data_IF_600598076907
#
_entry.id   IF_600598076907
#
_cell.length_a   1.000
_cell.length_b   1.000
_cell.length_c   1.000
_cell.angle_alpha   90.00
_cell.angle_beta   90.00
_cell.angle_gamma   90.00
#
_symmetry.space_group_name_H-M   'P 1'
#
loop_
_entity.id
_entity.type
_entity.pdbx_description
1 polymer ?
#
# COMPACT_ATOMS: atom_id res chain seq x y z
N UNK A 1 5.65 2.23 18.00
CA UNK A 1 6.00 1.97 17.07
C UNK A 1 5.09 3.33 16.62
N UNK A 2 5.48 3.52 15.67
CA UNK A 2 5.58 4.93 14.86
C UNK A 2 3.87 4.65 13.58
N UNK A 3 2.88 5.16 13.62
CA UNK A 3 1.77 4.65 12.82
C UNK A 3 1.59 6.38 12.10
N UNK A 4 0.49 6.10 11.18
CA UNK A 4 -0.32 6.74 10.25
C UNK A 4 -1.43 6.34 9.87
N UNK A 5 -2.28 7.30 9.95
CA UNK A 5 -4.02 7.00 9.06
C UNK A 5 -3.76 8.09 7.89
N UNK A 6 -3.69 7.08 6.93
CA UNK A 6 -3.83 7.52 5.11
C UNK A 6 -5.08 7.61 4.72
N UNK A 7 -5.59 8.29 3.93
CA UNK A 7 -6.93 8.29 3.11
C UNK A 7 -6.27 8.74 1.56
N UNK A 8 -6.94 7.25 1.32
CA UNK A 8 -6.83 7.08 -0.25
C UNK A 8 -7.76 6.45 -1.00
N UNK A 9 -8.09 6.88 -1.97
CA UNK A 9 -9.46 5.96 -2.71
C UNK A 9 -10.48 5.86 -2.13
N UNK A 10 -11.09 6.99 -1.42
CA UNK A 10 -12.06 6.77 -0.81
C UNK A 10 -12.21 5.93 0.63
N UNK A 11 -10.60 5.77 1.22
CA UNK A 11 -10.50 4.41 2.24
C UNK A 11 -9.88 4.72 3.04
N UNK A 12 -9.78 4.50 4.55
CA UNK A 12 -8.78 4.76 4.93
C UNK A 12 -7.90 3.75 5.94
N UNK A 13 -6.73 3.84 5.65
CA UNK A 13 -5.89 2.79 6.08
C UNK A 13 -5.02 3.41 7.09
N UNK A 14 -4.24 2.30 8.40
CA UNK A 14 -3.75 2.70 9.17
C UNK A 14 -2.30 2.22 9.08
N UNK A 15 -1.11 2.46 8.88
CA UNK A 15 0.26 2.47 7.94
C UNK A 15 1.12 2.35 8.50
N UNK A 16 2.25 1.47 8.89
CA UNK A 16 3.13 1.42 9.77
C UNK A 16 4.57 1.56 8.62
N UNK A 17 5.46 1.81 8.87
CA UNK A 17 6.92 2.13 8.13
C UNK A 17 7.43 0.53 7.86
N UNK A 18 8.35 0.56 6.41
CA UNK A 18 7.77 -0.98 5.66
C UNK A 18 7.03 -2.03 5.73
N UNK A 19 5.54 -1.62 6.16
CA UNK A 19 4.04 -2.36 5.52
C UNK A 19 3.86 -2.60 4.44
N UNK A 20 3.34 -3.34 3.70
CA UNK A 20 3.00 -3.73 2.52
C UNK A 20 1.56 -3.75 2.37
N UNK A 21 1.37 -2.54 1.75
CA UNK A 21 -0.48 -2.58 1.68
C UNK A 21 -1.19 -2.74 -0.09
N UNK A 22 -2.26 -3.19 0.35
CA UNK A 22 -3.14 -3.27 -1.03
C UNK A 22 -4.61 -1.94 -0.98
N UNK A 23 -4.25 -0.58 -1.78
CA UNK A 23 -4.68 0.14 -2.15
C UNK A 23 -5.99 0.25 -2.96
N UNK A 24 -6.53 0.52 -3.32
CA UNK A 24 -7.29 1.19 -4.70
C UNK A 24 -6.65 1.87 -5.83
N UNK A 25 -6.36 1.48 -7.06
CA UNK A 25 -5.48 1.72 -7.60
C UNK A 25 -5.11 3.29 -8.43
N UNK A 26 -3.90 3.41 -7.93
CA UNK A 26 -3.45 5.03 -8.22
C UNK A 26 -3.29 5.42 -9.56
N UNK A 27 -3.89 6.01 -9.89
CA UNK A 27 -3.80 6.55 -11.23
C UNK A 27 -3.01 6.66 -12.08
N UNK A 28 -1.63 7.87 -11.37
CA UNK A 28 -0.48 7.90 -12.43
C UNK A 28 0.77 7.37 -12.00
N UNK A 29 0.93 6.19 -11.13
CA UNK A 29 1.66 5.52 -10.64
C UNK A 29 2.27 4.46 -11.66
N UNK A 30 3.02 4.33 -11.92
CA UNK A 30 4.21 3.43 -12.47
C UNK A 30 4.89 2.73 -11.27
N UNK A 31 4.90 1.12 -11.65
CA UNK A 31 5.69 0.47 -10.37
C UNK A 31 6.97 0.72 -10.50
N UNK A 32 7.60 0.33 -9.04
CA UNK A 32 8.59 1.11 -8.63
C UNK A 32 9.14 2.93 -8.54
N UNK A 33 7.88 3.07 -9.04
CA UNK A 33 7.68 5.15 -8.80
C UNK A 33 7.28 5.27 -7.24
N UNK A 34 7.75 6.21 -6.63
CA UNK A 34 7.55 6.96 -5.27
C UNK A 34 6.16 7.58 -4.78
N UNK A 35 5.47 7.20 -4.04
CA UNK A 35 3.88 8.04 -4.21
C UNK A 35 4.45 8.64 -2.62
N UNK A 36 3.61 10.34 -2.77
CA UNK A 36 3.51 10.80 -1.51
C UNK A 36 1.87 10.90 -1.15
N UNK A 37 1.89 10.74 0.28
CA UNK A 37 0.49 10.51 0.62
C UNK A 37 0.78 12.27 1.79
N UNK A 38 -0.27 13.58 1.08
CA UNK A 38 -0.70 14.13 1.80
C UNK A 38 -1.97 14.12 3.00
N UNK A 39 -3.01 13.24 2.75
CA UNK A 39 -3.96 13.45 3.43
C UNK A 39 -3.94 12.71 4.45
N UNK A 40 -3.29 13.19 5.47
CA UNK A 40 -2.95 12.28 6.94
C UNK A 40 -3.95 12.81 7.85
N UNK A 41 -4.98 11.54 8.66
CA UNK A 41 -5.78 12.01 9.38
C UNK A 41 -5.16 12.54 10.55
N UNK A 42 -4.73 11.37 11.11
CA UNK A 42 -3.43 10.74 12.33
C UNK A 42 -2.43 10.30 12.09
N UNK A 43 -1.02 10.71 13.37
CA UNK A 43 -0.37 10.12 13.24
C UNK A 43 0.37 10.05 14.92
N UNK A 44 1.19 8.80 14.95
CA UNK A 44 1.54 9.22 16.54
C UNK A 44 2.63 7.93 16.87
N UNK A 45 2.39 7.91 17.86
CA UNK A 45 3.59 6.81 18.34
C UNK A 45 2.22 6.37 20.01
N UNK A 46 3.18 5.26 20.58
CA UNK A 46 2.20 4.05 21.20
C UNK A 46 2.35 5.16 22.58
N UNK A 47 3.06 6.78 22.88
CA UNK A 47 2.86 8.10 23.95
C UNK A 47 2.01 8.60 23.30
N UNK A 48 2.02 9.34 22.22
CA UNK A 48 1.85 10.41 21.76
C UNK A 48 0.90 10.28 20.29
N UNK A 49 -0.57 10.74 20.16
CA UNK A 49 -1.10 10.62 18.56
C UNK A 49 -1.59 11.93 18.51
N UNK A 50 -1.45 12.28 17.44
CA UNK A 50 -1.84 13.65 17.16
C UNK A 50 -2.76 13.65 15.85
N UNK A 51 -4.13 13.93 16.36
CA UNK A 51 -5.42 14.01 15.69
C UNK A 51 -5.32 15.49 14.50
N UNK A 52 -5.53 15.23 13.16
CA UNK A 52 -6.07 16.20 12.70
C UNK A 52 -7.79 16.48 12.55
N UNK A 53 -8.05 17.79 12.21
CA UNK A 53 -9.30 17.95 11.94
C UNK A 53 -9.44 18.63 9.92
N UNK A 54 -9.92 17.99 9.85
CA UNK A 54 -9.94 16.63 9.50
C UNK A 54 -8.55 16.09 9.43
N UNK A 55 -7.37 16.88 8.94
CA UNK A 55 -6.32 16.31 7.98
C UNK A 55 -5.11 17.36 8.79
N UNK A 56 -4.10 16.63 9.11
CA UNK A 56 -3.23 17.30 9.97
C UNK A 56 -2.22 17.68 8.73
N UNK A 57 -2.10 18.82 8.70
CA UNK A 57 -1.34 19.75 7.87
C UNK A 57 0.43 19.73 7.78
N UNK A 58 0.90 19.41 7.06
CA UNK A 58 2.61 19.50 6.80
C UNK A 58 3.12 17.77 7.10
N UNK A 59 1.96 16.81 7.63
CA UNK A 59 2.39 15.58 8.22
C UNK A 59 1.96 14.80 6.06
N UNK A 60 3.16 13.74 6.32
CA UNK A 60 3.52 12.95 4.78
C UNK A 60 3.97 11.62 4.67
N UNK A 61 3.58 10.50 4.33
CA UNK A 61 3.84 9.75 4.09
C UNK A 61 4.42 8.74 2.69
N UNK A 62 4.96 8.52 2.76
CA UNK A 62 6.21 8.22 1.72
C UNK A 62 5.84 6.58 1.37
N UNK A 63 5.61 6.14 0.11
CA UNK A 63 5.56 4.79 -0.74
C UNK A 63 6.03 4.77 -1.49
N UNK A 64 6.41 3.42 -1.90
CA UNK A 64 6.82 3.15 -3.37
C UNK A 64 5.86 1.70 -3.82
N UNK A 65 5.17 1.98 -4.89
CA UNK A 65 4.48 1.30 -5.76
C UNK A 65 5.41 0.31 -5.87
N UNK A 66 4.84 -0.42 -5.72
CA UNK A 66 5.65 -2.10 -6.13
C UNK A 66 4.73 -2.60 -7.57
N UNK A 67 3.27 -2.95 -7.87
CA UNK A 67 2.74 -3.16 -8.85
C UNK A 67 1.21 -2.99 -9.20
N UNK A 68 0.98 -2.63 -10.06
CA UNK A 68 -0.98 -2.88 -10.14
C UNK A 68 -0.79 -3.89 -10.76
N UNK A 69 -2.31 -4.30 -10.38
CA UNK A 69 -2.79 -5.49 -10.31
C UNK A 69 -4.51 -5.86 -10.42
N UNK A 70 -4.81 -6.52 -10.64
CA UNK A 70 -6.12 -7.05 -10.50
C UNK A 70 -6.76 -8.04 -9.55
N UNK A 71 -7.59 -7.90 -8.70
CA UNK A 71 -8.51 -9.41 -8.03
C UNK A 71 -8.35 -10.23 -8.85
N UNK A 72 -8.84 -11.16 -8.20
CA UNK A 72 -9.61 -12.21 -9.46
C UNK A 72 -11.07 -11.79 -9.28
N UNK A 73 -11.44 -12.40 -10.90
CA UNK A 73 -12.60 -12.22 -10.96
C UNK A 73 -14.11 -12.12 -9.87
N UNK A 74 -14.90 -11.49 -9.92
CA UNK A 74 -16.41 -11.77 -8.98
C UNK A 74 -17.37 -11.96 -9.99
N UNK A 75 -18.24 -12.93 -10.07
CA UNK A 75 -19.56 -13.45 -10.88
C UNK A 75 -20.60 -12.74 -9.85
N UNK A 76 -21.22 -11.86 -10.49
CA UNK A 76 -22.42 -11.26 -10.32
C UNK A 76 -23.48 -11.68 -10.79
N UNK A 77 -24.22 -12.93 -10.39
CA UNK A 77 -25.78 -13.41 -10.84
C UNK A 77 -26.80 -12.64 -10.31
N UNK A 78 -27.73 -11.74 -11.17
CA UNK A 78 -28.79 -11.63 -11.03
C UNK A 78 -29.83 -12.39 -11.86
N UNK A 79 -31.21 -12.42 -10.79
CA UNK A 79 -32.60 -12.82 -11.00
C UNK A 79 -33.16 -12.91 -10.60
N UNK A 80 -34.41 -12.12 -11.54
CA UNK A 80 -35.89 -11.48 -11.06
C UNK A 80 -36.26 -13.06 -10.43
N UNK A 81 -37.07 -13.18 -9.24
CA UNK A 81 -37.83 -14.26 -9.11
C UNK A 81 -39.69 -14.28 -9.97
N UNK A 82 -39.50 -15.88 -10.28
CA UNK A 82 -40.56 -15.64 -11.29
C UNK A 82 -41.00 -15.21 -12.70
N UNK A 83 -39.52 -14.56 -13.10
CA UNK A 83 -39.89 -13.56 -14.01
C UNK A 83 -38.04 -14.23 -15.21
N UNK A 84 -38.73 -14.44 -16.38
CA UNK A 84 -37.45 -14.82 -17.08
C UNK A 84 -36.20 -13.65 -17.29
N UNK A 85 -35.76 -12.93 -16.24
CA UNK A 85 -34.39 -11.77 -16.04
C UNK A 85 -33.81 -12.91 -15.16
N UNK A 86 -32.53 -13.38 -16.13
CA UNK A 86 -30.87 -13.08 -15.77
C UNK A 86 -30.49 -12.36 -16.42
N UNK A 87 -29.17 -12.32 -15.43
CA UNK A 87 -27.92 -11.38 -15.97
C UNK A 87 -26.71 -11.86 -14.89
N UNK A 88 -25.49 -11.88 -16.05
CA UNK A 88 -24.57 -12.30 -15.49
C UNK A 88 -23.31 -11.67 -15.80
N UNK A 89 -22.80 -10.78 -15.19
CA UNK A 89 -21.42 -10.25 -15.43
C UNK A 89 -20.43 -10.67 -14.11
N UNK A 90 -19.50 -10.39 -14.92
CA UNK A 90 -17.53 -10.46 -14.38
C UNK A 90 -17.00 -9.26 -14.03
N UNK A 91 -17.13 -8.82 -12.79
CA UNK A 91 -16.19 -7.93 -12.06
C UNK A 91 -14.88 -8.12 -11.57
N UNK A 92 -13.87 -7.02 -11.82
CA UNK A 92 -12.07 -7.82 -11.84
C UNK A 92 -11.85 -5.99 -10.98
N UNK A 93 -12.11 -6.01 -9.65
CA UNK A 93 -11.23 -5.03 -9.55
C UNK A 93 -9.85 -4.93 -9.23
N UNK A 94 -9.48 -3.50 -10.01
CA UNK A 94 -8.07 -2.92 -9.64
C UNK A 94 -7.14 -2.93 -8.66
N UNK A 95 -6.40 -3.26 -8.54
CA UNK A 95 -5.58 -2.70 -7.26
C UNK A 95 -4.02 -2.35 -7.30
N UNK A 96 -3.56 -1.50 -6.09
CA UNK A 96 -1.89 -0.90 -6.24
C UNK A 96 -1.53 -1.37 -4.96
N UNK A 97 -0.18 -2.17 -4.94
CA UNK A 97 0.66 -2.83 -4.03
C UNK A 97 1.40 -1.65 -3.90
N UNK A 98 1.12 -1.21 -2.49
CA UNK A 98 2.47 -0.19 -1.75
C UNK A 98 3.24 -0.78 -0.86
N UNK A 99 4.32 -0.01 -0.60
CA UNK A 99 5.22 -0.43 0.11
C UNK A 99 5.96 1.22 0.81
N UNK A 100 4.96 1.18 1.90
CA UNK A 100 5.54 2.04 3.19
C UNK A 100 7.18 2.65 3.50
N UNK A 101 7.66 3.31 2.82
CA UNK A 101 9.17 3.74 3.31
C UNK A 101 8.90 4.56 4.33
N UNK A 102 8.20 6.02 4.58
CA UNK A 102 8.63 6.97 5.58
C UNK A 102 7.50 7.33 6.05
N UNK A 103 7.34 7.66 7.23
CA UNK A 103 6.20 8.57 8.07
C UNK A 103 6.89 9.93 8.58
N UNK A 104 6.54 11.00 8.06
CA UNK A 104 6.94 12.26 8.46
C UNK A 104 5.87 13.01 9.04
N UNK A 105 6.28 13.84 10.40
CA UNK A 105 5.48 14.39 11.41
C UNK A 105 5.10 15.97 10.39
N UNK A 106 4.67 16.39 11.53
CA UNK A 106 3.95 18.16 11.03
C UNK A 106 5.53 19.35 10.67
N UNK A 107 6.87 18.92 11.38
CA UNK A 107 7.68 19.47 11.67
C UNK A 107 8.57 18.84 10.84
N UNK A 108 8.58 18.17 9.80
CA UNK A 108 9.14 17.55 8.90
C UNK A 108 10.21 16.46 9.76
N UNK A 109 10.32 16.23 10.76
CA UNK A 109 11.02 14.84 11.47
C UNK A 109 10.49 13.75 10.79
N UNK A 110 11.32 12.43 10.72
CA UNK A 110 10.84 11.02 10.23
C UNK A 110 10.23 10.59 11.86
N UNK A 111 9.39 10.15 11.49
CA UNK A 111 8.80 9.42 12.92
C UNK A 111 9.64 8.04 12.74
N UNK A 112 9.17 7.56 11.63
CA UNK A 112 9.88 5.94 11.25
C UNK A 112 10.06 5.84 9.78
N UNK A 113 11.17 5.06 9.80
CA UNK A 113 11.23 4.37 8.25
C UNK A 113 11.81 2.97 8.00
N UNK A 114 11.17 2.82 7.17
CA UNK A 114 12.01 1.17 6.52
C UNK A 114 13.12 0.63 6.30
N UNK A 115 13.53 -0.28 7.43
CA UNK A 115 14.37 -0.89 6.90
C UNK A 115 14.62 -1.37 5.37
N UNK A 116 15.77 -0.81 5.11
CA UNK A 116 15.65 -1.19 3.31
C UNK A 116 16.22 -2.75 3.16
N UNK A 117 15.28 -2.82 2.32
CA UNK A 117 15.49 -4.84 1.95
C UNK A 117 17.13 -4.70 1.58
N UNK A 118 18.06 -5.13 2.02
CA UNK A 118 19.33 -5.08 1.31
C UNK A 118 19.07 -6.85 0.52
N UNK A 119 19.53 -6.83 -0.45
CA UNK A 119 19.13 -7.82 -1.35
C UNK A 119 19.48 -9.04 -0.77
N UNK A 120 18.73 -9.93 -0.55
CA UNK A 120 18.76 -11.48 -0.28
C UNK A 120 19.29 -12.69 -1.36
N UNK A 121 18.89 -11.85 -2.42
CA UNK A 121 19.07 -12.64 -3.89
C UNK A 121 19.89 -12.63 -4.36
N UNK A 122 21.19 -11.74 -3.81
CA UNK A 122 22.45 -11.99 -4.56
C UNK A 122 22.81 -13.55 -3.86
N UNK A 123 23.06 -13.33 -2.63
CA UNK A 123 23.69 -14.54 -1.79
C UNK A 123 23.54 -15.97 -2.35
N UNK A 124 22.36 -16.15 -2.89
CA UNK A 124 21.79 -17.36 -3.16
C UNK A 124 21.89 -17.69 -4.74
N UNK A 125 22.66 -16.71 -5.70
CA UNK A 125 23.59 -17.34 -7.24
C UNK A 125 24.98 -17.51 -6.73
N UNK A 126 25.16 -16.90 -5.69
CA UNK A 126 27.20 -17.22 -5.66
C UNK A 126 27.24 -18.83 -4.69
N UNK A 127 25.87 -19.12 -4.51
CA UNK A 127 26.47 -20.56 -3.95
C UNK A 127 26.29 -21.91 -4.95
N UNK A 128 25.52 -21.08 -5.58
CA UNK A 128 25.11 -22.10 -6.94
C UNK A 128 26.19 -22.65 -7.94
N UNK A 129 27.61 -21.37 -8.36
CA UNK A 129 28.14 -21.80 -9.42
C UNK A 129 29.87 -22.45 -8.67
N UNK A 130 29.38 -22.63 -7.05
CA UNK A 130 31.03 -23.45 -6.63
C UNK A 130 30.90 -24.96 -6.64
N UNK A 131 29.37 -25.89 -6.77
CA UNK A 131 29.73 -26.90 -6.88
C UNK A 131 29.35 -27.39 -7.92
N UNK A 132 29.90 -27.23 -9.38
CA UNK A 132 29.73 -27.31 -10.67
C UNK A 132 31.15 -27.40 -11.41
N UNK A 133 32.13 -27.38 -10.33
CA UNK A 133 33.48 -27.51 -10.90
C UNK A 133 34.41 -28.60 -10.15
N UNK A 134 33.81 -29.68 -10.54
CA UNK A 134 34.56 -30.67 -9.94
C UNK A 134 34.79 -31.98 -11.09
#
# INVERSE_FOLDING_TARGET
MSFAVIQTGGKQYKVKAGEILKIEKFPDGQPNSKIEFKEILAYGDDKSIEIGNPVVSGATVEAELLKNSKNRTVLIFKKRRRKNSRRKNGHRQQFSLIRVSKIMSKDGKVLSEAQKITKLSEKKEEKKTTTKVK
#
